data_IF_716445634298
#
_entry.id   IF_716445634298
#
_cell.length_a   1.000
_cell.length_b   1.000
_cell.length_c   1.000
_cell.angle_alpha   90.00
_cell.angle_beta   90.00
_cell.angle_gamma   90.00
#
_symmetry.space_group_name_H-M   'P 1'
#
loop_
_entity.id
_entity.type
_entity.pdbx_description
1 polymer ?
#
# COMPACT_ATOMS: atom_id res chain seq x y z
N UNK A 1 -8.97 28.46 25.98
CA UNK A 1 -9.45 27.71 24.61
C UNK A 1 -8.38 27.48 24.42
N UNK A 2 -8.58 25.76 24.02
CA UNK A 2 -7.33 25.10 24.19
C UNK A 2 -7.60 24.55 22.53
N UNK A 3 -6.44 25.15 21.35
CA UNK A 3 -6.49 24.60 20.02
C UNK A 3 -5.88 23.20 20.21
N UNK A 4 -7.05 21.69 19.97
CA UNK A 4 -6.71 20.84 19.83
C UNK A 4 -6.35 20.61 18.76
N UNK A 5 -5.17 20.11 18.61
CA UNK A 5 -3.87 20.07 17.52
C UNK A 5 -3.98 18.93 17.49
N UNK A 6 -5.32 18.35 16.77
CA UNK A 6 -5.70 16.94 16.42
C UNK A 6 -4.86 16.66 14.43
N UNK A 7 -3.36 15.73 14.91
CA UNK A 7 -2.86 15.76 13.66
C UNK A 7 -3.36 13.81 13.07
N UNK A 8 -4.14 13.61 12.13
CA UNK A 8 -4.52 12.44 12.10
C UNK A 8 -3.59 11.74 11.50
N UNK A 9 -3.19 10.76 12.45
CA UNK A 9 -2.17 9.85 11.88
C UNK A 9 -2.83 9.09 10.80
N UNK A 10 -1.72 8.18 10.15
CA UNK A 10 -2.63 7.51 8.90
C UNK A 10 -1.90 6.64 9.06
N UNK A 11 -2.92 4.71 8.52
CA UNK A 11 -2.23 3.47 8.61
C UNK A 11 -2.36 3.13 7.33
N UNK A 12 -1.27 1.98 6.85
CA UNK A 12 -1.75 1.46 5.67
C UNK A 12 -1.79 0.13 5.86
N UNK A 13 -3.08 -0.64 5.52
CA UNK A 13 -3.74 -2.06 5.63
C UNK A 13 -3.12 -2.68 4.16
N UNK A 14 -2.68 -4.01 4.09
CA UNK A 14 -2.60 -4.89 3.27
C UNK A 14 -2.64 -6.04 3.47
N UNK A 15 -3.55 -6.58 2.22
CA UNK A 15 -3.96 -8.26 1.96
C UNK A 15 -3.65 -8.50 0.62
N UNK A 16 -3.33 -9.97 0.80
CA UNK A 16 -2.56 -10.96 -0.36
C UNK A 16 -3.59 -12.41 -0.05
N UNK A 17 -4.94 -12.24 -1.28
CA UNK A 17 -5.89 -13.58 -0.99
C UNK A 17 -6.44 -13.29 0.11
N UNK A 18 -6.71 -14.86 0.48
CA UNK A 18 -7.41 -14.65 2.06
C UNK A 18 -7.00 -15.11 3.45
N UNK A 19 -5.35 -14.72 2.94
CA UNK A 19 -4.40 -15.41 4.37
C UNK A 19 -3.66 -15.00 4.69
N UNK A 20 -3.10 -13.62 3.58
CA UNK A 20 -2.05 -13.04 4.28
C UNK A 20 -2.50 -11.25 4.66
N UNK A 21 -2.10 -10.84 5.50
CA UNK A 21 -2.64 -9.25 5.61
C UNK A 21 -1.87 -8.80 7.02
N UNK A 22 -1.78 -7.70 6.72
CA UNK A 22 -0.77 -7.07 8.07
C UNK A 22 -1.35 -5.29 7.79
N UNK A 23 -0.67 -4.78 8.70
CA UNK A 23 -0.91 -3.08 8.89
C UNK A 23 0.40 -2.50 9.24
N UNK A 24 0.98 -1.13 8.83
CA UNK A 24 1.85 -0.58 9.23
C UNK A 24 1.86 0.16 10.49
N UNK A 25 2.46 0.62 10.88
CA UNK A 25 2.10 1.74 12.48
C UNK A 25 1.20 3.23 12.01
N UNK A 26 0.91 4.02 13.07
CA UNK A 26 0.68 4.65 12.39
C UNK A 26 1.43 5.94 12.26
N UNK A 27 1.39 6.54 11.27
CA UNK A 27 2.44 7.78 10.96
C UNK A 27 1.71 9.27 10.38
N UNK A 28 2.71 10.66 10.86
CA UNK A 28 2.08 11.31 10.48
C UNK A 28 2.26 12.19 9.30
N UNK A 29 1.44 12.46 8.72
CA UNK A 29 1.53 12.87 7.26
C UNK A 29 2.57 14.62 7.40
N UNK A 30 3.36 14.48 6.43
CA UNK A 30 4.22 15.56 6.16
C UNK A 30 3.44 17.22 6.39
N UNK A 31 3.72 17.51 7.64
CA UNK A 31 2.68 19.14 7.63
C UNK A 31 3.88 20.31 7.56
N UNK A 32 3.19 21.48 7.41
CA UNK A 32 3.88 22.91 7.12
C UNK A 32 4.61 23.30 7.88
N UNK A 33 6.14 22.91 8.42
CA UNK A 33 7.01 23.42 9.39
C UNK A 33 7.86 24.57 8.72
N UNK A 34 7.12 25.77 9.40
CA UNK A 34 7.99 27.43 9.20
C UNK A 34 8.56 27.79 8.09
N UNK A 35 8.90 27.35 6.64
CA UNK A 35 9.25 27.89 6.19
C UNK A 35 9.45 27.26 4.93
N UNK A 36 8.93 26.28 4.79
CA UNK A 36 8.83 25.44 3.26
C UNK A 36 6.94 24.63 3.16
N UNK A 37 6.70 24.85 1.88
CA UNK A 37 5.12 24.05 1.69
C UNK A 37 5.92 22.72 2.56
N UNK A 38 5.16 22.09 2.87
CA UNK A 38 5.28 20.12 2.73
C UNK A 38 4.09 19.97 2.01
N UNK A 39 4.85 19.37 1.42
CA UNK A 39 3.88 18.49 0.09
C UNK A 39 2.81 17.40 0.67
N UNK A 40 2.45 17.45 1.53
CA UNK A 40 1.45 16.70 2.01
C UNK A 40 1.80 15.28 1.66
N UNK A 41 2.76 14.56 1.69
CA UNK A 41 3.60 13.21 1.98
C UNK A 41 3.08 12.28 3.11
N UNK A 42 2.97 11.22 2.53
CA UNK A 42 2.90 10.28 3.85
C UNK A 42 3.87 9.33 3.78
N UNK A 43 5.19 8.85 4.24
CA UNK A 43 5.98 8.11 4.50
C UNK A 43 5.96 7.07 5.58
N UNK A 44 5.82 5.49 5.17
CA UNK A 44 5.55 4.30 5.67
C UNK A 44 7.13 3.62 5.55
N UNK A 45 8.49 4.13 6.69
CA UNK A 45 9.55 3.41 6.91
C UNK A 45 9.45 2.03 7.52
N UNK A 46 8.73 0.98 7.16
CA UNK A 46 8.47 -0.28 6.90
C UNK A 46 8.58 -0.93 6.35
N UNK A 47 8.50 -2.61 6.51
CA UNK A 47 9.07 -3.41 5.60
C UNK A 47 8.32 -5.25 6.10
N UNK A 48 8.16 -5.78 4.90
CA UNK A 48 7.36 -6.75 5.11
C UNK A 48 7.77 -8.05 4.63
N UNK A 49 7.56 -9.39 4.93
CA UNK A 49 7.55 -10.34 4.01
C UNK A 49 6.30 -11.17 3.67
N UNK A 50 6.64 -11.22 2.46
CA UNK A 50 5.21 -11.69 1.77
C UNK A 50 5.69 -12.70 0.54
N UNK A 51 5.26 -14.05 1.17
CA UNK A 51 6.05 -15.54 0.53
C UNK A 51 4.76 -15.15 -0.88
N UNK A 52 5.35 -15.45 -2.27
CA UNK A 52 4.32 -15.69 -3.56
C UNK A 52 4.91 -16.53 -3.94
N UNK A 53 4.19 -17.31 -5.19
CA UNK A 53 4.24 -18.34 -6.18
C UNK A 53 3.77 -17.64 -7.46
N UNK A 54 4.76 -17.71 -8.48
CA UNK A 54 4.54 -16.88 -9.66
C UNK A 54 3.98 -18.36 -10.52
N UNK A 55 2.90 -18.80 -11.05
CA UNK A 55 2.44 -19.37 -11.62
C UNK A 55 2.79 -19.28 -13.05
N UNK A 56 3.24 -19.61 -13.94
CA UNK A 56 3.53 -19.47 -15.40
C UNK A 56 1.69 -19.54 -16.39
N UNK A 57 1.42 -18.83 -16.96
CA UNK A 57 0.12 -19.05 -17.95
C UNK A 57 1.17 -20.29 -18.76
N UNK A 58 0.48 -21.06 -19.81
CA UNK A 58 0.76 -22.18 -20.36
C UNK A 58 0.01 -20.96 -21.22
N UNK A 59 1.42 -20.49 -22.46
CA UNK A 59 1.47 -20.25 -23.46
C UNK A 59 0.52 -20.72 -24.62
N UNK A 60 -0.34 -20.34 -25.17
CA UNK A 60 -1.09 -20.99 -26.54
C UNK A 60 0.27 -20.75 -27.46
N UNK A 61 0.60 -21.75 -28.34
CA UNK A 61 1.25 -21.82 -29.04
C UNK A 61 2.28 -20.81 -29.68
N UNK A 62 2.84 -19.87 -29.84
CA UNK A 62 3.36 -19.09 -30.30
C UNK A 62 3.45 -17.78 -29.07
N UNK A 63 3.31 -17.77 -28.01
CA UNK A 63 3.65 -16.34 -26.87
C UNK A 63 4.87 -15.95 -26.82
N UNK A 64 6.22 -16.02 -27.03
CA UNK A 64 7.41 -15.37 -26.58
C UNK A 64 7.12 -14.95 -24.98
N UNK A 65 6.84 -14.82 -24.21
CA UNK A 65 6.55 -14.16 -22.91
C UNK A 65 6.75 -15.19 -21.97
N UNK A 66 7.19 -15.27 -20.53
CA UNK A 66 6.80 -15.52 -19.02
C UNK A 66 5.90 -14.99 -18.69
N UNK A 67 4.59 -14.84 -19.05
CA UNK A 67 3.95 -14.32 -18.72
C UNK A 67 3.27 -14.99 -17.26
N UNK A 68 3.15 -14.47 -15.89
CA UNK A 68 2.10 -15.19 -14.92
C UNK A 68 0.97 -14.65 -14.65
N UNK A 69 0.49 -15.71 -13.78
CA UNK A 69 -1.25 -15.61 -13.54
C UNK A 69 -1.33 -14.30 -12.50
N UNK A 70 -2.28 -13.65 -12.42
CA UNK A 70 -2.37 -12.56 -11.82
C UNK A 70 -2.50 -12.52 -10.65
N UNK A 71 -1.40 -12.13 -9.69
CA UNK A 71 -1.50 -11.72 -7.89
C UNK A 71 -0.84 -10.66 -7.13
N UNK A 72 -2.17 -10.18 -6.77
CA UNK A 72 -1.95 -8.73 -6.43
C UNK A 72 -2.24 -8.60 -5.02
N UNK A 73 -1.71 -7.56 -4.57
CA UNK A 73 -1.36 -7.14 -3.01
C UNK A 73 -2.47 -6.03 -3.27
N UNK A 74 -3.67 -6.02 -2.48
CA UNK A 74 -4.59 -4.80 -2.03
C UNK A 74 -3.73 -4.04 -0.98
N UNK A 75 -3.38 -2.59 -1.55
CA UNK A 75 -3.02 -1.46 -0.20
C UNK A 75 -4.51 -0.40 0.09
N UNK A 76 -4.93 -0.60 1.21
CA UNK A 76 -5.60 0.42 1.89
C UNK A 76 -5.13 1.62 2.78
N UNK A 77 -5.07 2.62 2.66
CA UNK A 77 -4.67 3.59 3.62
C UNK A 77 -6.30 4.23 4.48
N UNK A 78 -6.06 4.10 5.23
CA UNK A 78 -6.93 4.95 6.42
C UNK A 78 -6.61 5.53 7.55
N UNK A 79 -7.46 6.83 7.68
CA UNK A 79 -7.31 7.51 9.06
C UNK A 79 -7.85 7.05 9.85
N UNK A 80 -7.17 6.63 10.69
CA UNK A 80 -7.57 6.08 12.28
C UNK A 80 -8.66 6.77 13.12
N UNK A 81 -9.25 5.63 13.85
CA UNK A 81 -10.63 5.98 14.45
C UNK A 81 -10.50 6.89 15.39
N UNK A 82 -11.21 8.18 15.69
CA UNK A 82 -11.28 9.08 16.65
C UNK A 82 -11.69 8.13 17.53
N UNK A 83 -12.27 6.58 17.87
CA UNK A 83 -13.18 6.19 18.79
C UNK A 83 -13.05 4.61 18.00
N UNK A 84 -12.23 4.25 19.31
CA UNK A 84 -11.71 2.50 19.29
C UNK A 84 -12.62 1.89 19.24
N UNK A 85 -13.71 2.20 18.73
CA UNK A 85 -15.07 0.94 18.80
C UNK A 85 -15.90 1.67 17.25
N UNK A 86 -14.74 1.81 16.46
CA UNK A 86 -15.17 2.25 15.42
C UNK A 86 -13.65 1.92 14.11
N UNK A 87 -14.57 1.54 12.84
CA UNK A 87 -13.25 1.25 11.99
C UNK A 87 -13.00 2.48 11.41
N UNK A 88 -11.53 2.68 11.13
CA UNK A 88 -10.96 4.20 10.72
C UNK A 88 -11.73 4.19 8.97
N UNK A 89 -11.78 5.39 9.11
CA UNK A 89 -12.17 5.98 7.42
C UNK A 89 -11.58 5.68 6.34
N UNK A 90 -11.51 4.98 5.60
CA UNK A 90 -11.06 4.76 4.42
C UNK A 90 -10.71 5.98 3.38
N UNK A 91 -9.52 6.07 2.87
CA UNK A 91 -9.10 7.68 2.36
C UNK A 91 -8.74 7.17 1.03
N UNK A 92 -7.91 5.70 0.46
CA UNK A 92 -8.12 5.44 -0.82
C UNK A 92 -7.15 3.84 -1.03
N UNK A 93 -7.43 3.17 -1.73
CA UNK A 93 -6.75 2.20 -2.49
C UNK A 93 -5.85 2.01 -3.74
N UNK A 94 -4.81 1.40 -3.63
CA UNK A 94 -4.04 0.89 -4.73
C UNK A 94 -4.13 -0.57 -4.96
N UNK A 95 -3.94 -1.44 -6.31
CA UNK A 95 -3.86 -2.95 -5.91
C UNK A 95 -2.49 -3.07 -7.06
N UNK A 96 -1.88 -3.52 -6.55
CA UNK A 96 -0.02 -4.06 -6.98
C UNK A 96 0.08 -5.48 -7.83
N UNK A 97 0.26 -5.64 -8.70
CA UNK A 97 0.35 -6.73 -9.34
C UNK A 97 1.40 -7.57 -9.27
N UNK A 98 2.12 -8.29 -8.90
CA UNK A 98 3.25 -8.70 -8.73
C UNK A 98 3.21 -9.56 -9.96
N UNK A 99 2.51 -10.02 -10.80
CA UNK A 99 2.97 -11.09 -11.78
C UNK A 99 3.63 -10.31 -12.66
N UNK A 100 3.27 -8.88 -13.09
CA UNK A 100 3.64 -7.97 -13.73
C UNK A 100 5.20 -7.67 -14.14
N UNK A 101 5.65 -7.70 -12.59
CA UNK A 101 7.61 -7.60 -12.38
C UNK A 101 8.22 -9.50 -12.66
N UNK A 102 7.42 -10.22 -12.56
CA UNK A 102 8.43 -11.58 -12.70
C UNK A 102 9.11 -11.83 -11.41
N UNK A 103 9.66 -12.66 -11.93
CA UNK A 103 11.30 -12.71 -10.91
C UNK A 103 12.10 -11.79 -10.32
N UNK A 104 12.01 -11.32 -9.47
CA UNK A 104 12.96 -9.92 -9.86
C UNK A 104 14.22 -10.88 -8.41
N UNK A 105 15.23 -10.08 -9.14
CA UNK A 105 16.91 -10.13 -8.70
C UNK A 105 17.38 -9.49 -7.69
N UNK A 106 16.89 -7.88 -7.89
CA UNK A 106 17.43 -7.00 -7.34
C UNK A 106 16.56 -6.09 -6.88
N UNK A 107 16.65 -5.22 -5.76
CA UNK A 107 15.42 -4.57 -5.31
C UNK A 107 15.00 -3.31 -6.60
N UNK A 108 13.77 -3.61 -6.71
CA UNK A 108 13.00 -2.83 -7.19
C UNK A 108 11.99 -1.54 -6.60
N UNK A 109 11.80 -0.36 -7.51
CA UNK A 109 10.84 0.77 -6.52
C UNK A 109 9.73 0.55 -7.79
N UNK A 110 8.52 0.61 -7.41
CA UNK A 110 7.49 0.69 -7.85
C UNK A 110 6.35 1.88 -7.45
N UNK A 111 5.93 2.39 -8.12
CA UNK A 111 4.91 3.24 -8.44
C UNK A 111 3.42 2.62 -8.40
N UNK A 112 2.01 3.04 -7.77
CA UNK A 112 0.96 2.57 -8.26
C UNK A 112 0.15 3.17 -7.80
N UNK A 113 -0.91 4.09 -8.58
CA UNK A 113 -1.95 5.47 -8.05
C UNK A 113 -2.62 4.81 -7.18
N UNK A 114 -2.72 5.52 -5.78
CA UNK A 114 -3.94 5.33 -4.85
C UNK A 114 -5.11 6.32 -6.19
N UNK A 115 -6.59 5.58 -5.86
CA UNK A 115 -7.47 5.86 -5.97
C UNK A 115 -8.72 6.23 -4.69
N UNK A 116 -8.26 7.94 -4.78
CA UNK A 116 -9.00 8.04 -3.44
C UNK A 116 -10.90 7.75 -3.58
N UNK A 117 -11.57 7.67 -2.45
CA UNK A 117 -12.90 7.81 -2.24
C UNK A 117 -13.69 8.86 -2.17
#
# INVERSE_FOLDING_TARGET
MAKRAFHPNETLLWEHGDRNSGCTNQVVPSLRTGSGVGDGRIEFSESFRLPVTLLREMSIKGAEGNTFKKNCVEFNLYEPPRDKTVKGQLLGTTVLDLAGYGVVKESLSVNAPIISK
#
